data_IF_156712431343
#
_entry.id   IF_156712431343
#
_cell.length_a   1.000
_cell.length_b   1.000
_cell.length_c   1.000
_cell.angle_alpha   90.00
_cell.angle_beta   90.00
_cell.angle_gamma   90.00
#
_symmetry.space_group_name_H-M   'P 1'
#
loop_
_entity.id
_entity.type
_entity.pdbx_description
1 polymer ?
#
# COMPACT_ATOMS: atom_id res chain seq x y z
N UNK A 1 25.69 -1.28 -6.90
CA UNK A 1 24.73 -0.44 -6.24
C UNK A 1 23.81 -1.30 -5.68
N UNK A 2 22.64 -0.90 -4.73
CA UNK A 2 22.18 -1.44 -3.81
C UNK A 2 21.02 -2.10 -4.23
N UNK A 3 20.42 -1.46 -5.69
CA UNK A 3 19.40 -1.79 -6.00
C UNK A 3 19.78 -1.80 -7.86
N UNK A 4 19.47 -2.69 -8.79
CA UNK A 4 19.44 -3.09 -9.87
C UNK A 4 18.71 -2.41 -10.76
N UNK A 5 18.84 -1.61 -11.84
CA UNK A 5 18.18 -0.93 -12.99
C UNK A 5 16.73 -0.96 -12.67
N UNK A 6 16.60 -2.47 -12.81
CA UNK A 6 15.08 -2.71 -12.59
C UNK A 6 14.19 -2.34 -11.43
N UNK A 7 14.83 -2.71 -10.17
CA UNK A 7 14.19 -2.48 -9.48
C UNK A 7 13.84 -0.88 -8.70
N UNK A 8 14.85 -0.05 -9.61
CA UNK A 8 14.82 1.19 -9.28
C UNK A 8 13.24 1.47 -10.02
N UNK A 9 13.48 1.25 -11.31
CA UNK A 9 12.19 1.90 -12.79
C UNK A 9 11.11 0.83 -11.89
N UNK A 10 10.82 0.01 -11.15
CA UNK A 10 9.94 -0.12 -10.38
C UNK A 10 9.33 -0.11 -8.97
N UNK A 11 10.19 0.51 -8.37
CA UNK A 11 10.00 1.09 -7.10
C UNK A 11 8.82 1.72 -6.46
N UNK A 12 8.07 2.62 -7.67
CA UNK A 12 7.25 3.24 -7.03
C UNK A 12 5.62 1.71 -7.43
N UNK A 13 6.17 1.33 -8.42
CA UNK A 13 5.09 0.18 -8.73
C UNK A 13 4.55 -1.06 -7.58
N UNK A 14 5.79 -1.01 -6.88
CA UNK A 14 5.99 -2.00 -5.96
C UNK A 14 5.19 -1.35 -4.60
N UNK A 15 5.44 -0.10 -4.55
CA UNK A 15 5.06 0.45 -3.31
C UNK A 15 2.98 0.55 -3.24
N UNK A 16 2.63 0.89 -4.71
CA UNK A 16 1.14 0.68 -5.30
C UNK A 16 1.40 -1.05 -4.98
N UNK A 17 1.64 -1.62 -5.10
CA UNK A 17 1.01 -3.18 -5.13
C UNK A 17 1.18 -3.13 -3.57
N UNK A 18 2.11 -3.41 -2.73
CA UNK A 18 2.12 -3.49 -1.54
C UNK A 18 1.11 -3.09 -0.72
N UNK A 19 0.72 -1.76 -1.12
CA UNK A 19 -0.30 -0.78 -0.03
C UNK A 19 -1.85 -1.25 -0.98
N UNK A 20 -1.88 -1.78 -1.97
CA UNK A 20 -2.99 -2.50 -2.30
C UNK A 20 -3.37 -3.66 -2.19
N UNK A 21 -2.22 -4.63 -1.75
CA UNK A 21 -2.45 -6.20 -1.51
C UNK A 21 -3.07 -5.73 -0.16
N UNK A 22 -2.36 -4.82 0.53
CA UNK A 22 -2.83 -4.70 2.01
C UNK A 22 -4.26 -4.29 2.58
N UNK A 23 -4.53 -3.57 1.28
CA UNK A 23 -6.20 -2.77 1.43
C UNK A 23 -7.07 -4.19 1.38
N UNK A 24 -6.71 -5.18 0.76
CA UNK A 24 -7.76 -6.21 0.24
C UNK A 24 -7.25 -7.38 0.93
N UNK A 25 -6.31 -7.40 1.71
CA UNK A 25 -6.10 -8.31 2.69
C UNK A 25 -7.14 -7.78 3.96
N UNK A 26 -6.48 -6.37 4.89
CA UNK A 26 -7.49 -6.46 5.40
C UNK A 26 -9.27 -6.27 5.18
N UNK A 27 -9.27 -5.89 4.19
CA UNK A 27 -10.83 -6.05 4.04
C UNK A 27 -11.48 -7.40 3.84
N UNK A 28 -10.80 -8.41 2.89
CA UNK A 28 -10.76 -9.98 3.14
C UNK A 28 -11.31 -10.66 4.32
N UNK A 29 -10.06 -10.04 5.71
CA UNK A 29 -10.39 -10.51 6.62
C UNK A 29 -11.55 -9.79 7.73
N UNK A 30 -11.75 -8.57 7.30
CA UNK A 30 -13.27 -8.13 7.79
C UNK A 30 -14.33 -8.67 7.15
N UNK A 31 -14.63 -9.12 6.32
CA UNK A 31 -15.38 -10.00 5.21
C UNK A 31 -15.46 -11.71 5.77
N UNK A 32 -14.48 -12.03 6.50
CA UNK A 32 -14.37 -13.22 6.97
C UNK A 32 -14.63 -13.14 8.72
N UNK A 33 -14.87 -12.17 9.11
CA UNK A 33 -15.37 -12.18 10.63
C UNK A 33 -13.73 -12.42 11.32
N UNK A 34 -12.76 -11.34 10.77
CA UNK A 34 -11.67 -10.90 11.30
C UNK A 34 -10.41 -11.77 12.06
N UNK A 35 -10.29 -13.20 11.13
CA UNK A 35 -9.83 -14.30 10.86
C UNK A 35 -8.33 -14.93 11.36
N UNK A 36 -7.68 -13.65 10.61
CA UNK A 36 -6.42 -13.38 10.22
C UNK A 36 -5.26 -12.42 11.07
N UNK A 37 -5.79 -10.90 10.87
CA UNK A 37 -5.68 -9.91 12.30
C UNK A 37 -5.81 -9.52 13.37
N UNK A 38 -5.05 -9.64 14.27
CA UNK A 38 -5.69 -9.10 15.57
C UNK A 38 -6.57 -7.54 15.39
N UNK A 39 -8.16 -7.82 16.00
CA UNK A 39 -8.76 -6.58 16.05
C UNK A 39 -8.39 -6.65 17.54
N UNK A 40 -9.27 -4.78 18.08
CA UNK A 40 -9.85 -4.10 18.56
C UNK A 40 -11.19 -3.50 19.15
N UNK A 41 -11.53 -3.73 17.93
CA UNK A 41 -13.14 -3.55 17.61
C UNK A 41 -14.35 -4.19 16.74
N UNK A 42 -14.78 -4.31 16.04
CA UNK A 42 -15.79 -5.14 15.14
C UNK A 42 -15.77 -4.41 13.93
N UNK A 43 -15.01 -3.25 13.54
CA UNK A 43 -14.30 -2.60 12.35
C UNK A 43 -13.61 -2.30 11.98
N UNK A 44 -12.76 -2.85 12.83
CA UNK A 44 -10.47 -2.39 12.92
C UNK A 44 -10.20 -2.53 11.64
N UNK A 45 -10.19 -3.41 11.19
CA UNK A 45 -10.01 -4.52 9.49
C UNK A 45 -10.31 -3.34 8.41
N UNK A 46 -11.95 -3.09 8.79
CA UNK A 46 -12.71 -2.36 7.84
C UNK A 46 -11.73 -0.93 8.07
N UNK A 47 -11.50 -0.16 8.66
CA UNK A 47 -10.50 1.27 8.99
C UNK A 47 -9.17 1.03 8.56
N UNK A 48 -8.71 0.03 9.09
CA UNK A 48 -7.22 -0.28 8.18
C UNK A 48 -7.49 -0.15 6.49
N UNK A 49 -7.91 -1.13 6.20
CA UNK A 49 -8.15 -0.96 4.60
C UNK A 49 -8.67 0.19 3.99
N UNK A 50 -9.62 0.71 4.74
CA UNK A 50 -10.18 2.26 4.11
C UNK A 50 -8.54 3.25 4.14
N UNK A 51 -7.97 2.80 5.28
CA UNK A 51 -6.66 3.85 5.32
C UNK A 51 -5.41 3.52 4.50
N UNK A 52 -5.45 2.31 4.33
CA UNK A 52 -4.65 1.76 3.31
C UNK A 52 -5.10 2.33 1.50
N UNK A 53 -6.37 2.24 1.20
CA UNK A 53 -7.14 2.81 -0.12
C UNK A 53 -6.81 4.39 -0.09
N UNK A 54 -6.70 5.09 1.14
CA UNK A 54 -6.39 6.56 1.08
C UNK A 54 -4.90 6.54 1.23
N UNK A 55 -4.02 5.89 1.78
CA UNK A 55 -2.66 5.87 1.30
C UNK A 55 -2.20 5.73 -0.38
N UNK A 56 -2.88 5.24 -0.68
CA UNK A 56 -3.22 4.64 -2.23
C UNK A 56 -3.14 5.90 -3.17
N UNK A 57 -4.49 6.68 -2.78
CA UNK A 57 -4.97 7.95 -3.55
C UNK A 57 -3.77 8.65 -3.50
N UNK A 58 -3.50 9.22 -1.95
CA UNK A 58 -2.37 9.71 -2.16
C UNK A 58 -0.91 9.84 -2.47
N UNK A 59 -0.10 8.50 -2.67
CA UNK A 59 0.18 8.11 -3.41
C UNK A 59 0.34 8.50 -4.89
N UNK A 60 -0.83 7.72 -5.56
CA UNK A 60 -1.06 8.71 -7.02
C UNK A 60 -0.99 9.52 -7.27
N UNK A 61 -1.62 10.60 -6.35
CA UNK A 61 -1.44 12.27 -6.62
C UNK A 61 0.04 12.62 -6.65
N UNK A 62 1.00 12.08 -5.44
CA UNK A 62 2.45 12.36 -5.66
C UNK A 62 3.38 11.47 -6.59
N UNK A 63 2.42 10.65 -7.49
CA UNK A 63 3.86 9.67 -8.43
C UNK A 63 4.76 10.30 -9.39
N UNK A 64 4.76 11.69 -10.07
CA UNK A 64 5.46 12.28 -10.58
C UNK A 64 6.52 12.94 -9.35
N UNK A 65 6.20 13.52 -8.71
CA UNK A 65 7.06 14.00 -7.33
C UNK A 65 8.07 12.39 -6.93
N UNK A 66 7.28 11.30 -6.67
CA UNK A 66 8.43 10.32 -6.83
C UNK A 66 9.54 10.05 -7.88
N UNK A 67 8.47 10.33 -8.94
CA UNK A 67 9.44 9.35 -10.09
C UNK A 67 10.43 10.73 -9.90
N UNK A 68 10.74 12.14 -10.26
CA UNK A 68 11.36 12.96 -10.15
C UNK A 68 12.10 12.82 -8.89
N UNK A 69 12.30 12.63 -7.86
CA UNK A 69 12.84 12.37 -7.15
C UNK A 69 13.90 11.23 -6.91
N UNK A 70 13.33 10.14 -7.62
CA UNK A 70 14.15 8.96 -7.68
C UNK A 70 15.34 8.86 -8.92
N UNK A 71 14.63 9.96 -9.93
CA UNK A 71 15.92 10.18 -11.28
C UNK A 71 16.94 11.05 -10.60
N UNK A 72 16.46 12.09 -10.17
CA UNK A 72 17.44 12.67 -9.48
C UNK A 72 19.24 12.34 -8.29
N UNK A 73 19.14 10.57 -8.25
CA UNK A 73 19.76 10.23 -7.43
C UNK A 73 20.10 9.05 -7.61
#
# INVERSE_FOLDING_TARGET
PLMTTNERKHLIDGAKWIILEQAMRFLSDFLKNDVYYKVAYATHNLVRANNQIALYQSLLKQEQAMSDYLDNF
#
